data_IF_668301292017
#
_entry.id   IF_668301292017
#
_cell.length_a   1.000
_cell.length_b   1.000
_cell.length_c   1.000
_cell.angle_alpha   90.00
_cell.angle_beta   90.00
_cell.angle_gamma   90.00
#
_symmetry.space_group_name_H-M   'P 1'
#
loop_
_entity.id
_entity.type
_entity.pdbx_description
1 polymer ?
#
# COMPACT_ATOMS: atom_id res chain seq x y z
N UNK A 1 37.55 -1.83 -6.83
CA UNK A 1 36.29 -1.78 -5.84
C UNK A 1 34.98 -0.63 -5.73
N UNK A 2 35.55 0.42 -6.18
CA UNK A 2 34.50 1.93 -6.69
C UNK A 2 32.91 1.39 -7.44
N UNK A 3 33.17 0.40 -8.25
CA UNK A 3 32.02 0.12 -8.98
C UNK A 3 30.77 -1.05 -8.43
N UNK A 4 31.30 -1.90 -7.96
CA UNK A 4 30.10 -2.29 -7.37
C UNK A 4 29.38 -1.77 -6.14
N UNK A 5 29.99 -0.60 -5.85
CA UNK A 5 28.88 0.30 -4.76
C UNK A 5 28.08 0.80 -5.40
N UNK A 6 28.71 1.55 -6.35
CA UNK A 6 28.05 2.86 -7.58
C UNK A 6 26.48 1.46 -8.18
N UNK A 7 26.98 0.60 -8.83
CA UNK A 7 26.21 -0.12 -8.97
C UNK A 7 24.98 -0.98 -8.25
N UNK A 8 24.85 -1.11 -6.98
CA UNK A 8 24.80 -1.61 -5.95
C UNK A 8 23.34 -0.32 -5.39
N UNK A 9 23.70 0.91 -5.62
CA UNK A 9 22.96 1.74 -4.88
C UNK A 9 22.19 2.55 -6.26
N UNK A 10 22.22 2.30 -7.41
CA UNK A 10 21.43 2.54 -8.73
C UNK A 10 20.82 1.49 -8.81
N UNK A 11 20.66 0.35 -8.62
CA UNK A 11 19.80 -1.12 -8.90
C UNK A 11 18.79 -0.78 -7.83
N UNK A 12 19.47 -0.23 -6.90
CA UNK A 12 18.38 -0.15 -5.05
C UNK A 12 17.71 1.03 -5.21
N UNK A 13 17.73 2.40 -5.83
CA UNK A 13 17.34 3.34 -6.23
C UNK A 13 16.36 3.32 -7.42
N UNK A 14 16.67 2.30 -8.40
CA UNK A 14 15.73 1.90 -9.64
C UNK A 14 14.77 0.63 -8.72
N UNK A 15 15.24 -0.37 -7.87
CA UNK A 15 14.02 -1.08 -7.62
C UNK A 15 13.04 -0.26 -7.10
N UNK A 16 13.75 0.76 -5.78
CA UNK A 16 12.56 1.52 -4.90
C UNK A 16 11.86 2.04 -5.76
N UNK A 17 12.26 2.68 -6.91
CA UNK A 17 11.08 3.84 -7.87
C UNK A 17 10.07 2.80 -8.64
N UNK A 18 10.81 1.55 -9.12
CA UNK A 18 9.59 0.40 -9.29
C UNK A 18 8.53 0.44 -8.29
N UNK A 19 8.97 -0.23 -6.72
CA UNK A 19 8.15 -0.45 -5.84
C UNK A 19 7.26 0.79 -5.67
N UNK A 20 7.37 1.97 -5.76
CA UNK A 20 7.00 3.15 -5.68
C UNK A 20 5.70 3.32 -6.93
N UNK A 21 6.39 3.44 -8.27
CA UNK A 21 5.09 3.26 -8.90
C UNK A 21 4.06 1.77 -8.87
N UNK A 22 4.33 0.56 -8.49
CA UNK A 22 3.74 -0.38 -8.18
C UNK A 22 2.69 -0.17 -6.88
N UNK A 23 3.08 0.82 -6.06
CA UNK A 23 2.29 0.88 -5.45
C UNK A 23 1.27 1.97 -5.29
N UNK A 24 1.61 2.65 -6.06
CA UNK A 24 0.40 4.07 -6.85
C UNK A 24 -0.33 3.25 -7.86
N UNK A 25 0.09 2.03 -8.50
CA UNK A 25 -0.40 1.64 -9.68
C UNK A 25 -2.16 0.51 -8.70
N UNK A 26 -1.40 -0.03 -7.17
CA UNK A 26 -1.87 -0.77 -6.07
C UNK A 26 -3.05 0.07 -5.38
N UNK A 27 -3.04 1.43 -5.63
CA UNK A 27 -3.54 2.59 -4.64
C UNK A 27 -4.90 2.91 -5.71
N UNK A 28 -4.81 2.72 -7.10
CA UNK A 28 -5.91 2.73 -7.87
C UNK A 28 -6.56 1.25 -7.97
N UNK A 29 -6.48 0.32 -7.58
CA UNK A 29 -7.48 -0.79 -7.27
C UNK A 29 -8.73 -0.36 -6.69
N UNK A 30 -9.75 -0.71 -7.28
CA UNK A 30 -10.91 -0.75 -6.19
C UNK A 30 -11.48 -1.70 -5.38
N UNK A 31 -11.16 -3.36 -5.86
CA UNK A 31 -11.30 -3.94 -5.49
C UNK A 31 -10.23 -4.91 -3.95
N UNK A 32 -11.17 -4.52 -2.78
CA UNK A 32 -10.66 -4.49 -2.03
C UNK A 32 -9.67 -6.20 -1.45
N UNK A 33 -10.09 -7.40 -2.09
CA UNK A 33 -9.82 -8.43 -1.66
C UNK A 33 -8.43 -8.80 -2.68
N UNK A 34 -8.86 -8.19 -4.02
CA UNK A 34 -7.11 -7.76 -4.86
C UNK A 34 -6.24 -7.09 -4.50
N UNK A 35 -6.93 -5.76 -3.98
CA UNK A 35 -5.56 -4.73 -3.37
C UNK A 35 -5.07 -5.64 -2.04
N UNK A 36 -6.08 -6.78 -0.85
CA UNK A 36 -5.27 -7.23 -0.13
C UNK A 36 -4.23 -7.79 -0.82
N UNK A 37 -4.37 -8.63 -0.97
CA UNK A 37 -3.36 -10.09 -1.76
C UNK A 37 -2.39 -9.36 -2.41
N UNK A 38 -2.29 -7.94 -3.26
CA UNK A 38 -1.23 -7.71 -3.30
C UNK A 38 -0.82 -6.50 -2.79
N UNK A 39 -1.58 -6.16 -1.74
CA UNK A 39 -0.63 -5.05 -0.69
C UNK A 39 0.31 -6.26 0.33
N UNK A 40 0.16 -7.39 0.44
CA UNK A 40 0.84 -8.69 0.87
C UNK A 40 2.74 -8.63 0.11
N UNK A 41 2.14 -9.10 -0.99
CA UNK A 41 3.61 -9.43 -1.88
C UNK A 41 4.10 -8.03 -1.89
N UNK A 42 3.25 -6.77 -2.21
CA UNK A 42 4.22 -5.25 -2.20
C UNK A 42 4.58 -5.02 -0.39
N UNK A 43 4.65 -5.46 0.71
CA UNK A 43 4.94 -5.15 1.66
C UNK A 43 6.31 -6.32 1.99
N UNK A 44 5.93 -7.37 1.43
CA UNK A 44 7.35 -8.75 1.76
C UNK A 44 8.21 -8.15 0.92
N UNK A 45 8.07 -7.85 -0.59
CA UNK A 45 9.15 -7.30 -1.38
C UNK A 45 10.06 -5.74 -0.64
N UNK A 46 8.92 -5.16 -0.06
CA UNK A 46 9.55 -4.03 0.51
C UNK A 46 10.57 -4.40 1.94
N UNK A 47 9.82 -5.56 2.85
CA UNK A 47 10.82 -5.78 3.78
C UNK A 47 11.95 -6.41 3.69
N UNK A 48 12.02 -7.53 2.66
CA UNK A 48 13.48 -7.82 1.83
C UNK A 48 14.24 -6.79 1.19
N UNK A 49 13.70 -5.68 0.60
CA UNK A 49 14.76 -4.60 0.61
C UNK A 49 15.64 -3.56 1.59
N UNK A 50 14.26 -3.57 2.58
CA UNK A 50 14.95 -2.88 4.04
C UNK A 50 15.69 -3.88 4.36
N UNK A 51 15.39 -5.12 5.04
CA UNK A 51 16.20 -5.72 4.98
C UNK A 51 17.96 -5.48 4.38
N UNK A 52 18.17 -6.02 3.03
CA UNK A 52 19.23 -5.40 2.21
C UNK A 52 20.17 -4.17 2.35
N UNK A 53 19.07 -3.51 3.41
CA UNK A 53 19.76 -1.73 3.82
C UNK A 53 20.14 -0.61 2.99
N UNK A 54 18.98 -1.20 1.58
CA UNK A 54 19.11 -0.59 0.76
C UNK A 54 18.20 1.21 0.88
N UNK A 55 18.13 1.62 -0.21
CA UNK A 55 16.88 3.04 0.04
C UNK A 55 15.96 2.90 0.82
N UNK A 56 15.08 1.81 0.38
CA UNK A 56 13.98 1.55 1.14
C UNK A 56 14.34 1.44 2.82
N UNK A 57 15.11 1.36 3.20
CA UNK A 57 15.56 1.44 5.07
C UNK A 57 15.47 3.06 4.95
N UNK A 58 15.98 3.83 4.26
CA UNK A 58 15.71 4.71 4.43
C UNK A 58 14.60 5.67 4.68
N UNK A 59 13.27 5.21 4.75
CA UNK A 59 11.97 5.73 3.85
C UNK A 59 10.75 4.70 5.10
N UNK A 60 10.72 4.77 6.36
CA UNK A 60 10.23 3.97 7.06
C UNK A 60 8.89 4.55 7.08
N UNK A 61 8.26 5.97 7.15
CA UNK A 61 7.09 6.02 6.80
C UNK A 61 6.44 5.98 5.81
N UNK A 62 6.94 5.87 4.85
CA UNK A 62 5.45 5.52 3.46
C UNK A 62 5.46 4.03 3.57
N UNK A 63 6.21 3.29 4.23
CA UNK A 63 5.96 1.75 4.74
C UNK A 63 4.68 1.48 5.47
N UNK A 64 5.08 2.18 6.45
CA UNK A 64 3.72 2.67 8.02
C UNK A 64 2.33 3.06 7.29
N UNK A 65 2.88 4.04 6.30
CA UNK A 65 1.84 4.51 5.64
C UNK A 65 0.87 3.32 4.59
N UNK A 66 1.73 2.91 3.88
CA UNK A 66 1.43 1.32 3.10
C UNK A 66 0.28 0.44 4.43
N UNK A 67 1.04 -0.13 5.33
CA UNK A 67 0.75 -0.83 6.49
C UNK A 67 -0.61 -0.25 6.71
N UNK A 68 -0.72 0.86 7.18
CA UNK A 68 -2.21 1.82 7.65
C UNK A 68 -3.28 1.39 6.88
N UNK A 69 -3.28 1.21 5.19
CA UNK A 69 -3.91 1.56 4.06
C UNK A 69 -4.20 -0.24 4.38
N UNK A 70 -3.45 -1.02 4.22
CA UNK A 70 -3.48 -2.53 4.17
C UNK A 70 -4.58 -2.99 5.13
N UNK A 71 -4.84 -2.34 6.80
CA UNK A 71 -5.33 -2.66 7.59
C UNK A 71 -7.11 -1.97 6.94
N UNK A 72 -7.65 -0.93 6.19
CA UNK A 72 -8.73 -0.39 6.05
C UNK A 72 -8.86 -1.29 4.89
N UNK A 73 -7.97 -2.01 3.64
CA UNK A 73 -8.21 -2.68 3.15
C UNK A 73 -9.31 -4.19 3.40
N UNK A 74 -8.27 -4.70 4.74
CA UNK A 74 -8.76 -5.67 5.41
C UNK A 74 -9.99 -5.90 6.26
N UNK A 75 -10.48 -4.33 6.61
CA UNK A 75 -11.47 -4.23 7.39
C UNK A 75 -12.68 -3.86 5.93
N UNK A 76 -12.46 -3.74 5.08
CA UNK A 76 -13.31 -3.69 4.07
C UNK A 76 -13.64 -4.71 3.44
N UNK A 77 -12.67 -5.83 3.09
CA UNK A 77 -12.39 -7.18 2.41
C UNK A 77 -13.51 -7.98 3.30
N UNK A 78 -13.38 -7.58 4.51
CA UNK A 78 -14.32 -8.49 5.87
C UNK A 78 -15.84 -7.83 5.86
N UNK A 79 -16.02 -6.97 5.02
CA UNK A 79 -17.32 -6.05 5.15
C UNK A 79 -17.58 -5.33 6.06
N UNK A 80 -16.46 -4.98 7.24
CA UNK A 80 -16.79 -4.09 8.51
C UNK A 80 -16.95 -2.51 7.48
N UNK A 81 -16.39 -2.08 6.40
CA UNK A 81 -16.28 -0.93 6.14
C UNK A 81 -17.49 -0.13 5.55
N UNK A 82 -18.64 -0.95 5.48
CA UNK A 82 -19.38 -0.15 4.79
C UNK A 82 -21.05 -0.63 5.48
N UNK A 83 -20.72 0.40 6.85
CA UNK A 83 -21.86 0.75 7.58
C UNK A 83 -22.74 1.04 6.76
N UNK A 84 -24.03 0.94 6.76
CA UNK A 84 -25.33 0.83 6.21
C UNK A 84 -25.25 2.21 6.17
N UNK A 85 -25.02 3.15 4.77
CA UNK A 85 -25.43 4.06 4.88
C UNK A 85 -27.01 4.28 4.09
N UNK A 86 -27.32 4.18 5.42
CA UNK A 86 -28.81 4.91 5.80
C UNK A 86 -28.54 6.23 5.14
N UNK A 87 -29.12 6.62 4.01
CA UNK A 87 -29.57 7.79 3.58
C UNK A 87 -30.87 7.93 4.11
N UNK A 88 -31.30 8.04 5.02
CA UNK A 88 -33.05 8.07 5.49
C UNK A 88 -33.48 9.30 4.61
N UNK A 89 -33.66 9.07 3.31
CA UNK A 89 -34.62 9.92 3.14
C UNK A 89 -36.06 9.25 2.24
N UNK A 90 -36.80 9.74 2.28
CA UNK A 90 -37.55 11.36 2.86
C UNK A 90 -38.54 11.15 3.82
N UNK A 91 -38.52 11.89 5.39
CA UNK A 91 -39.83 11.67 5.74
C UNK A 91 -40.95 12.96 5.38
N UNK A 92 -41.79 12.14 4.81
CA UNK A 92 -42.72 13.25 4.73
C UNK A 92 -43.45 13.53 5.84
N UNK A 93 -43.26 14.99 5.88
CA UNK A 93 -43.92 16.29 6.98
C UNK A 93 -45.35 16.03 6.34
N UNK A 94 -46.29 14.89 6.96
CA UNK A 94 -47.53 15.04 7.42
C UNK A 94 -47.60 15.68 8.40
N UNK A 95 -48.05 17.50 8.34
CA UNK A 95 -49.06 17.97 8.98
C UNK A 95 -49.82 19.44 8.77
#
# INVERSE_FOLDING_TARGET
MALARVRRGSDDQGAFGNVMSAAAAWRALRDPALGLALGHELIALWDAMAAAGGAAAADPSQLEAARARMGRLAERARGVGEGPRETEGPRAQDR
#
